data_IF_459677608166
#
_entry.id   IF_459677608166
#
_cell.length_a   1.000
_cell.length_b   1.000
_cell.length_c   1.000
_cell.angle_alpha   90.00
_cell.angle_beta   90.00
_cell.angle_gamma   90.00
#
_symmetry.space_group_name_H-M   'P 1'
#
loop_
_entity.id
_entity.type
_entity.pdbx_description
1 polymer ?
#
# COMPACT_ATOMS: atom_id res chain seq x y z
N UNK A 1 9.17 4.29 6.97
CA UNK A 1 8.90 2.85 6.67
C UNK A 1 7.35 2.60 6.25
N UNK A 2 6.68 3.41 6.83
CA UNK A 2 5.10 2.69 6.90
C UNK A 2 3.79 3.69 6.10
N UNK A 3 4.47 3.24 5.09
CA UNK A 3 3.39 3.79 4.20
C UNK A 3 2.25 2.79 3.41
N UNK A 4 1.28 3.06 3.09
CA UNK A 4 0.03 2.35 2.65
C UNK A 4 0.41 2.22 1.39
N UNK A 5 -0.13 0.80 0.93
CA UNK A 5 -0.37 0.77 -0.71
C UNK A 5 -1.51 1.66 -1.45
N UNK A 6 -0.86 1.80 -2.53
CA UNK A 6 -1.84 2.33 -3.54
C UNK A 6 -2.49 3.84 -2.55
N UNK A 7 -1.71 4.17 -1.83
CA UNK A 7 -1.76 5.33 -1.60
C UNK A 7 -1.18 7.00 -1.80
N UNK A 8 -1.22 7.83 -2.43
CA UNK A 8 -0.71 9.26 -2.40
C UNK A 8 -0.01 10.03 -1.56
N UNK A 9 0.71 10.39 -1.28
CA UNK A 9 1.43 10.80 -0.08
C UNK A 9 1.95 12.07 -1.27
N UNK A 10 2.11 13.02 -0.61
CA UNK A 10 2.90 14.97 -0.85
C UNK A 10 3.87 14.27 0.02
N UNK A 11 5.70 14.52 -0.74
CA UNK A 11 6.49 14.18 0.17
C UNK A 11 7.34 16.08 -0.23
N UNK A 12 7.97 16.35 1.09
CA UNK A 12 8.91 17.64 0.67
C UNK A 12 10.67 17.46 1.39
N UNK A 13 11.34 17.88 0.63
CA UNK A 13 12.78 17.57 1.04
C UNK A 13 12.98 19.22 0.76
N UNK A 14 14.06 19.63 2.24
CA UNK A 14 14.59 21.09 2.63
C UNK A 14 15.94 20.92 2.54
N UNK A 15 16.58 21.47 2.48
CA UNK A 15 18.15 22.38 2.36
C UNK A 15 18.12 22.36 3.84
N UNK A 16 19.25 22.08 4.59
CA UNK A 16 19.60 22.72 6.20
C UNK A 16 21.02 22.88 5.57
N UNK A 17 21.33 24.63 6.17
CA UNK A 17 22.45 25.41 6.42
C UNK A 17 22.74 25.34 7.59
N UNK A 18 23.89 26.13 8.24
CA UNK A 18 24.29 26.21 9.34
C UNK A 18 22.95 27.22 10.79
N UNK A 19 22.27 27.98 9.92
CA UNK A 19 21.79 28.86 10.58
C UNK A 19 20.05 29.41 10.07
N UNK A 20 20.04 28.20 8.66
CA UNK A 20 18.17 28.63 8.28
C UNK A 20 17.92 26.82 7.68
N UNK A 21 16.96 26.96 7.48
CA UNK A 21 16.51 25.93 6.24
C UNK A 21 16.05 26.31 4.84
N UNK A 22 16.57 26.23 3.60
CA UNK A 22 16.50 26.78 2.74
C UNK A 22 14.98 26.23 1.77
N UNK A 23 14.58 27.00 0.76
CA UNK A 23 13.49 26.25 0.23
C UNK A 23 13.22 24.82 -0.31
N UNK A 24 11.97 24.19 0.23
CA UNK A 24 11.90 22.95 0.17
C UNK A 24 11.47 22.37 -1.34
N UNK A 25 12.18 21.46 -1.56
CA UNK A 25 11.25 20.83 -3.50
C UNK A 25 10.38 19.93 -2.21
N UNK A 26 9.06 19.91 -3.25
CA UNK A 26 7.87 19.44 -3.12
C UNK A 26 7.68 18.24 -3.92
N UNK A 27 7.10 17.43 -4.12
CA UNK A 27 6.49 16.04 -4.81
C UNK A 27 4.70 15.28 -4.40
N UNK A 28 4.74 14.85 -5.65
CA UNK A 28 3.44 13.93 -5.18
C UNK A 28 3.92 12.94 -5.61
N UNK A 29 3.52 11.53 -5.06
CA UNK A 29 3.50 10.30 -5.86
C UNK A 29 2.93 9.02 -4.98
N UNK A 30 2.17 8.14 -5.41
CA UNK A 30 1.47 7.24 -5.12
C UNK A 30 2.22 6.08 -5.04
N UNK A 31 2.40 5.07 -3.59
CA UNK A 31 2.84 4.21 -3.41
C UNK A 31 2.28 3.04 -4.55
N UNK A 32 3.28 1.90 -4.77
CA UNK A 32 2.99 0.26 -5.08
C UNK A 32 1.93 -0.21 -5.01
N UNK A 33 1.44 -0.25 -5.84
CA UNK A 33 0.16 -2.07 -4.66
C UNK A 33 0.89 -3.46 -4.70
N UNK A 34 0.36 -3.64 -3.15
CA UNK A 34 0.60 -5.06 -3.06
C UNK A 34 0.67 -6.27 -4.18
N UNK A 35 1.63 -6.69 -4.31
CA UNK A 35 1.52 -7.95 -5.60
C UNK A 35 -0.01 -8.60 -5.18
N UNK A 36 -0.41 -9.45 -6.16
CA UNK A 36 -1.55 -10.32 -5.78
C UNK A 36 -1.12 -11.32 -5.12
N UNK A 37 -1.95 -11.84 -4.11
CA UNK A 37 -1.41 -13.01 -3.66
C UNK A 37 -1.64 -14.04 -4.10
N UNK A 38 -1.16 -15.04 -3.88
CA UNK A 38 -0.63 -16.30 -5.04
C UNK A 38 -2.04 -17.52 -4.84
N UNK A 39 -2.38 -18.26 -5.44
CA UNK A 39 -3.16 -19.83 -5.49
C UNK A 39 -4.84 -18.73 -5.52
N UNK A 40 -5.12 -17.53 -4.99
CA UNK A 40 -6.15 -17.30 -5.01
C UNK A 40 -7.40 -18.07 -5.37
N UNK A 41 -8.88 -18.53 -3.82
CA UNK A 41 -9.29 -19.61 -4.40
C UNK A 41 -11.10 -19.04 -3.90
N UNK A 42 -11.95 -18.92 -4.29
CA UNK A 42 -13.27 -18.19 -3.42
C UNK A 42 -13.99 -19.87 -3.62
N UNK A 43 -14.58 -19.87 -2.59
CA UNK A 43 -15.24 -21.19 -1.61
C UNK A 43 -16.79 -20.68 -1.32
N UNK A 44 -17.87 -21.39 -0.64
CA UNK A 44 -18.79 -21.49 -0.19
C UNK A 44 -19.67 -19.94 -0.52
N UNK A 45 -19.85 -20.05 -1.98
CA UNK A 45 -20.31 -18.66 -2.69
C UNK A 45 -22.30 -19.15 -2.40
N UNK A 46 -22.72 -17.97 -1.94
CA UNK A 46 -23.93 -17.95 -1.33
C UNK A 46 -24.50 -16.57 -2.15
N UNK A 47 -25.35 -16.31 -2.08
CA UNK A 47 -26.05 -14.90 -2.82
C UNK A 47 -25.84 -13.65 -1.97
N UNK A 48 -25.27 -13.87 -0.67
CA UNK A 48 -24.60 -12.45 -0.08
C UNK A 48 -23.39 -12.58 0.97
N UNK A 49 -22.62 -14.25 0.73
CA UNK A 49 -21.86 -14.80 1.03
C UNK A 49 -20.71 -14.94 0.07
N UNK A 50 -19.38 -14.89 0.36
CA UNK A 50 -18.18 -15.55 0.09
C UNK A 50 -17.24 -16.39 1.18
N UNK A 51 -16.33 -16.93 0.81
CA UNK A 51 -15.27 -17.27 1.38
C UNK A 51 -14.23 -17.28 0.56
N UNK A 52 -12.95 -16.43 1.20
CA UNK A 52 -11.88 -16.57 0.04
C UNK A 52 -10.67 -17.00 1.03
N UNK A 53 -9.80 -17.85 0.15
CA UNK A 53 -8.56 -18.00 0.50
C UNK A 53 -7.44 -17.44 -0.12
N UNK A 54 -6.62 -17.76 0.06
CA UNK A 54 -5.18 -17.35 -0.66
C UNK A 54 -3.48 -18.11 -0.15
N UNK A 55 -2.40 -18.11 -0.68
CA UNK A 55 -1.49 -18.83 -0.38
C UNK A 55 -0.64 -17.83 0.45
N UNK A 56 -0.27 -17.44 1.54
CA UNK A 56 1.06 -16.92 2.77
C UNK A 56 1.86 -16.35 1.66
N UNK A 57 2.37 -15.29 1.32
CA UNK A 57 3.63 -14.73 1.56
C UNK A 57 5.04 -14.56 2.34
N UNK A 58 6.06 -14.79 2.50
CA UNK A 58 6.65 -14.78 3.52
C UNK A 58 6.95 -13.20 3.56
N UNK A 59 7.22 -12.29 2.32
CA UNK A 59 7.32 -10.89 2.19
C UNK A 59 6.59 -10.21 2.50
N UNK A 60 5.16 -10.85 3.39
CA UNK A 60 3.84 -9.66 3.08
C UNK A 60 3.13 -9.99 4.79
N UNK A 61 3.15 -9.01 5.10
CA UNK A 61 3.01 -8.89 6.41
C UNK A 61 1.78 -8.27 7.54
N UNK A 62 1.26 -8.02 5.18
CA UNK A 62 -0.42 -7.65 5.59
C UNK A 62 -1.18 -7.86 4.51
N UNK A 63 -2.68 -7.99 4.43
CA UNK A 63 -3.15 -8.09 3.35
C UNK A 63 -4.47 -6.87 2.99
N UNK A 64 -4.45 -6.45 2.22
CA UNK A 64 -5.95 -5.57 1.94
C UNK A 64 -6.79 -6.01 0.58
N UNK A 65 -8.08 -6.49 1.26
CA UNK A 65 -8.88 -7.18 0.62
C UNK A 65 -9.70 -5.98 0.37
N UNK A 66 -10.02 -5.96 -0.90
CA UNK A 66 -11.01 -4.82 -2.24
C UNK A 66 -12.07 -5.58 -2.34
N UNK A 67 -13.52 -4.94 -1.88
CA UNK A 67 -14.67 -5.72 -3.15
C UNK A 67 -15.61 -4.64 -3.23
N UNK A 68 -16.39 -4.73 -3.70
CA UNK A 68 -17.47 -4.19 -4.33
C UNK A 68 -18.97 -4.54 -4.19
#
# INVERSE_FOLDING_TARGET
DNLHSLTEYQIAVFPIYEDKAGEGLRGIETTLSFPPPDNLTILDVTHNSMRVKWERREDSTQYMVLYE
#
